data_IF_328179809922
#
_entry.id   IF_328179809922
#
_cell.length_a   1.000
_cell.length_b   1.000
_cell.length_c   1.000
_cell.angle_alpha   90.00
_cell.angle_beta   90.00
_cell.angle_gamma   90.00
#
_symmetry.space_group_name_H-M   'P 1'
#
loop_
_entity.id
_entity.type
_entity.pdbx_description
1 polymer ?
#
# COMPACT_ATOMS: atom_id res chain seq x y z
N UNK A 1 -8.11 6.26 0.08
CA UNK A 1 -8.37 7.15 -1.40
C UNK A 1 -7.22 7.84 -2.02
N UNK A 2 -6.07 8.32 -1.44
CA UNK A 2 -4.98 8.63 -2.69
C UNK A 2 -4.52 7.26 -3.46
N UNK A 3 -4.13 6.02 -2.68
CA UNK A 3 -3.61 5.62 -3.42
C UNK A 3 -4.19 4.06 -4.50
N UNK A 4 -5.60 4.29 -4.64
CA UNK A 4 -6.49 4.20 -5.77
C UNK A 4 -6.26 4.49 -7.12
N UNK A 5 -5.66 5.72 -7.24
CA UNK A 5 -6.11 6.67 -8.31
C UNK A 5 -4.70 6.30 -9.22
N UNK A 6 -3.38 5.49 -8.48
CA UNK A 6 -1.92 5.50 -8.81
C UNK A 6 -1.98 3.91 -9.40
N UNK A 7 -2.80 3.52 -8.53
CA UNK A 7 -2.08 1.90 -8.49
C UNK A 7 -2.31 1.39 -9.84
N UNK A 8 -3.48 1.70 -10.90
CA UNK A 8 -3.63 0.97 -12.05
C UNK A 8 -2.39 1.60 -12.92
N UNK A 9 -1.48 2.80 -12.82
CA UNK A 9 -0.66 3.22 -13.85
C UNK A 9 0.95 2.65 -13.01
N UNK A 10 0.88 2.58 -12.17
CA UNK A 10 2.54 1.98 -11.47
C UNK A 10 2.48 0.81 -11.73
N UNK A 11 1.90 -0.18 -11.65
CA UNK A 11 2.22 -1.71 -12.36
C UNK A 11 3.17 -1.54 -13.74
N UNK A 12 2.56 -0.96 -14.51
CA UNK A 12 3.46 -0.88 -16.40
C UNK A 12 4.13 0.13 -15.60
N UNK A 13 4.68 1.32 -15.50
CA UNK A 13 5.29 2.18 -15.13
C UNK A 13 6.64 1.37 -14.33
N UNK A 14 6.44 0.44 -12.74
CA UNK A 14 7.16 -0.34 -12.78
C UNK A 14 8.23 -1.45 -13.79
N UNK A 15 7.28 -1.30 -14.43
CA UNK A 15 8.10 -2.50 -15.58
C UNK A 15 8.77 -1.96 -16.43
N UNK A 16 9.02 -0.65 -16.15
CA UNK A 16 9.84 0.47 -17.19
C UNK A 16 11.07 1.10 -16.92
N UNK A 17 10.51 1.53 -15.67
CA UNK A 17 11.61 2.30 -14.76
C UNK A 17 12.23 1.23 -14.08
N UNK A 18 11.87 0.13 -13.24
CA UNK A 18 12.57 -0.87 -12.28
C UNK A 18 11.62 -1.23 -11.34
N UNK A 19 11.46 -2.26 -11.15
CA UNK A 19 10.78 -2.69 -9.66
C UNK A 19 11.27 -2.28 -8.21
N UNK A 20 12.58 -1.98 -8.14
CA UNK A 20 13.20 -1.72 -6.98
C UNK A 20 13.63 -0.32 -6.98
N UNK A 21 14.03 0.72 -7.33
CA UNK A 21 13.47 1.92 -7.99
C UNK A 21 12.51 2.08 -7.28
N UNK A 22 11.01 1.68 -8.40
CA UNK A 22 9.94 2.65 -8.17
C UNK A 22 9.55 1.48 -6.02
N UNK A 23 10.15 0.96 -5.82
CA UNK A 23 9.35 0.28 -4.87
C UNK A 23 10.28 1.56 -3.29
N UNK A 24 11.44 1.29 -3.77
CA UNK A 24 12.84 2.23 -2.67
C UNK A 24 12.02 3.54 -2.84
N UNK A 25 11.59 4.17 -4.04
CA UNK A 25 10.91 5.53 -3.83
C UNK A 25 9.47 5.45 -2.86
N UNK A 26 8.91 4.58 -3.16
CA UNK A 26 7.65 4.17 -2.52
C UNK A 26 7.66 4.76 -0.94
N UNK A 27 8.81 3.63 -0.58
CA UNK A 27 9.08 3.93 0.53
C UNK A 27 10.07 4.89 1.57
N UNK A 28 10.68 5.64 0.21
CA UNK A 28 11.10 6.60 1.10
C UNK A 28 10.00 7.91 0.98
N UNK A 29 9.14 7.96 -0.25
CA UNK A 29 7.96 8.83 -0.20
C UNK A 29 7.13 8.73 1.35
N UNK A 30 6.89 7.29 2.00
CA UNK A 30 6.47 6.96 3.32
C UNK A 30 6.87 7.94 4.24
N UNK A 31 8.35 7.86 4.24
CA UNK A 31 9.02 8.15 5.18
C UNK A 31 8.58 10.08 5.30
N UNK A 32 9.32 10.56 4.03
CA UNK A 32 9.17 11.99 3.76
C UNK A 32 7.29 12.35 4.42
N UNK A 33 6.19 11.53 4.11
CA UNK A 33 4.75 12.30 4.63
C UNK A 33 4.70 11.76 5.56
N UNK A 34 5.49 10.40 6.63
CA UNK A 34 5.54 10.43 7.98
C UNK A 34 6.24 12.02 8.78
N UNK A 35 7.26 12.31 8.24
CA UNK A 35 7.87 13.26 9.30
C UNK A 35 7.38 14.87 9.05
N UNK A 36 6.77 14.76 7.78
CA UNK A 36 5.71 15.79 7.05
C UNK A 36 4.62 16.18 7.97
N UNK A 37 4.20 15.15 8.08
CA UNK A 37 2.86 15.21 9.14
C UNK A 37 3.08 15.62 10.64
N UNK A 38 4.64 16.09 11.07
CA UNK A 38 4.76 16.23 12.28
C UNK A 38 4.92 17.83 12.26
N UNK A 39 4.77 17.97 11.03
CA UNK A 39 4.84 19.82 10.63
C UNK A 39 3.38 20.07 10.26
N UNK A 40 2.39 19.26 10.80
CA UNK A 40 1.10 19.87 10.59
C UNK A 40 0.41 20.87 11.30
N UNK A 41 0.17 21.99 11.24
CA UNK A 41 -0.07 23.20 12.18
C UNK A 41 -1.66 23.21 12.14
N UNK A 42 -2.35 22.60 11.17
CA UNK A 42 -4.11 22.12 11.09
C UNK A 42 -4.76 21.19 9.98
N UNK A 43 -5.66 20.53 10.46
CA UNK A 43 -6.23 19.53 10.25
C UNK A 43 -6.38 19.19 8.13
N UNK A 44 -6.50 20.22 7.50
CA UNK A 44 -6.41 20.26 6.33
C UNK A 44 -5.21 19.98 6.04
N UNK A 45 -4.00 20.60 6.17
CA UNK A 45 -2.37 19.99 5.98
C UNK A 45 -1.91 18.25 6.14
N UNK A 46 -2.80 18.26 8.01
CA UNK A 46 -2.64 16.98 8.00
C UNK A 46 -3.58 16.02 7.21
N UNK A 47 -4.77 15.92 6.95
CA UNK A 47 -5.13 15.66 5.65
C UNK A 47 -4.83 14.84 4.31
N UNK A 48 -4.52 16.47 3.94
CA UNK A 48 -3.91 16.35 2.65
C UNK A 48 -2.26 15.64 2.64
N UNK A 49 -1.68 15.38 3.63
CA UNK A 49 -0.75 14.74 4.11
C UNK A 49 -0.98 13.59 4.09
N UNK A 50 -1.93 13.27 4.96
CA UNK A 50 -2.40 11.38 5.02
C UNK A 50 -2.97 10.92 3.40
N UNK A 51 -3.51 12.03 2.57
CA UNK A 51 -4.19 11.49 1.67
C UNK A 51 -3.14 11.27 0.69
N UNK A 52 -1.65 11.76 0.58
CA UNK A 52 -0.16 11.94 -0.04
C UNK A 52 0.31 10.22 0.33
N UNK A 53 0.25 10.51 1.90
CA UNK A 53 1.21 9.11 2.31
C UNK A 53 -0.11 8.03 1.66
N UNK A 54 -0.74 7.90 1.45
CA UNK A 54 -1.77 6.73 1.19
C UNK A 54 -1.23 6.46 0.15
N UNK A 55 -0.68 7.52 -0.99
CA UNK A 55 0.00 7.00 -2.43
C UNK A 55 1.35 5.99 -2.31
N UNK A 56 2.06 6.09 -0.88
CA UNK A 56 3.04 5.05 -0.80
C UNK A 56 2.76 3.72 -0.90
N UNK A 57 1.56 3.51 -0.23
CA UNK A 57 0.83 2.21 -0.45
C UNK A 57 0.85 0.82 -2.01
N UNK A 58 0.60 2.02 -2.63
CA UNK A 58 0.68 1.75 -4.22
C UNK A 58 1.66 1.30 -4.46
N UNK A 59 2.89 2.05 -4.40
CA UNK A 59 4.14 1.64 -4.97
C UNK A 59 4.64 0.34 -4.20
N UNK A 60 4.52 0.23 -2.63
CA UNK A 60 4.67 -1.20 -2.08
C UNK A 60 3.77 -2.03 -2.24
N UNK A 61 2.51 -2.10 -2.68
CA UNK A 61 1.50 -3.31 -2.48
C UNK A 61 1.35 -3.70 -4.16
N UNK A 62 1.39 -2.60 -5.11
CA UNK A 62 1.54 -3.36 -6.73
C UNK A 62 2.77 -4.00 -7.14
N UNK A 63 3.91 -2.87 -6.29
CA UNK A 63 4.72 -3.48 -7.10
C UNK A 63 6.08 -4.36 -5.77
N UNK A 64 5.18 -4.82 -5.23
CA UNK A 64 5.99 -5.65 -3.76
C UNK A 64 5.54 -7.20 -4.67
N UNK A 65 4.10 -7.08 -5.05
CA UNK A 65 3.24 -8.39 -5.21
C UNK A 65 4.06 -8.78 -6.58
N UNK A 66 4.31 -7.63 -7.39
CA UNK A 66 4.67 -8.31 -8.68
C UNK A 66 6.25 -8.78 -8.35
N UNK A 67 6.73 -8.11 -7.91
CA UNK A 67 8.62 -8.47 -7.84
C UNK A 67 8.34 -9.61 -6.67
N UNK A 68 7.31 -10.17 -6.19
CA UNK A 68 8.04 -11.59 -5.34
C UNK A 68 7.38 -12.40 -6.25
N UNK A 69 6.11 -12.47 -7.37
CA UNK A 69 6.18 -13.20 -8.37
C UNK A 69 7.06 -13.65 -9.32
N UNK A 70 7.41 -12.52 -9.41
CA UNK A 70 9.13 -12.74 -10.58
C UNK A 70 9.91 -13.36 -9.62
N UNK A 71 10.51 -12.81 -8.22
CA UNK A 71 11.35 -13.31 -8.12
C UNK A 71 11.26 -14.97 -7.47
N UNK A 72 10.28 -15.28 -6.91
CA UNK A 72 9.86 -16.52 -6.61
C UNK A 72 9.19 -18.03 -6.88
N UNK A 73 9.25 -19.21 -6.98
CA UNK A 73 8.78 -20.14 -7.77
C UNK A 73 7.59 -19.88 -7.07
N UNK A 74 6.04 -20.64 -7.93
CA UNK A 74 4.97 -20.88 -8.00
C UNK A 74 4.78 -20.74 -6.42
N UNK A 75 5.07 -22.46 -5.77
CA UNK A 75 5.25 -22.35 -3.98
C UNK A 75 4.77 -21.47 -3.14
N UNK A 76 6.47 -21.26 -3.47
CA UNK A 76 6.88 -20.13 -2.18
C UNK A 76 6.32 -18.51 -2.24
N UNK A 77 5.92 -18.38 -3.82
CA UNK A 77 5.08 -17.19 -3.78
C UNK A 77 3.86 -17.27 -3.24
N UNK A 78 3.08 -18.37 -3.50
CA UNK A 78 1.98 -18.68 -2.45
C UNK A 78 1.86 -18.87 -1.43
N UNK A 79 3.31 -19.18 -0.19
CA UNK A 79 3.09 -18.83 0.66
C UNK A 79 3.28 -17.76 1.44
N UNK A 80 4.40 -17.07 0.67
CA UNK A 80 4.89 -15.53 0.86
C UNK A 80 3.62 -14.79 1.04
N UNK A 81 2.69 -15.00 -0.08
CA UNK A 81 1.63 -14.00 -0.53
C UNK A 81 0.35 -14.76 0.82
N UNK A 82 0.63 -15.67 1.00
CA UNK A 82 -0.72 -15.83 2.14
C UNK A 82 -0.46 -15.73 3.55
N UNK A 83 1.09 -15.32 3.98
CA UNK A 83 1.46 -14.85 4.73
C UNK A 83 1.33 -13.18 4.88
N UNK A 84 1.69 -12.41 3.35
CA UNK A 84 1.53 -11.04 3.86
C UNK A 84 -0.22 -10.76 4.20
N UNK A 85 -1.29 -11.98 3.62
CA UNK A 85 -2.58 -11.71 3.82
C UNK A 85 -2.84 -12.35 4.91
N UNK A 86 -2.20 -12.98 5.82
CA UNK A 86 -2.56 -12.59 7.33
C UNK A 86 -1.98 -11.05 7.96
N UNK A 87 -0.52 -10.65 8.01
CA UNK A 87 -0.58 -9.73 8.38
C UNK A 87 -1.12 -8.59 8.01
N UNK A 88 -1.76 -8.44 6.65
CA UNK A 88 -2.88 -7.55 6.46
C UNK A 88 -4.19 -7.74 6.87
N UNK A 89 -4.61 -8.96 7.25
CA UNK A 89 -5.45 -9.01 8.49
C UNK A 89 -5.68 -8.43 9.82
N UNK A 90 -4.20 -9.16 10.32
CA UNK A 90 -4.13 -8.66 11.64
C UNK A 90 -3.72 -7.33 12.29
N UNK A 91 -3.14 -7.05 11.52
CA UNK A 91 -2.78 -5.31 11.32
C UNK A 91 -4.13 -4.41 11.52
N UNK A 92 -5.26 -4.79 11.00
CA UNK A 92 -6.30 -4.09 11.70
C UNK A 92 -6.74 -4.14 12.72
N UNK A 93 -6.92 -5.08 13.49
CA UNK A 93 -7.42 -5.78 14.73
C UNK A 93 -6.61 -5.00 15.77
N UNK A 94 -4.92 -5.30 15.79
CA UNK A 94 -4.42 -5.15 16.74
C UNK A 94 -3.95 -3.68 16.69
N UNK A 95 -4.10 -2.89 15.67
CA UNK A 95 -3.67 -1.47 15.52
C UNK A 95 -4.41 -0.53 16.57
N UNK A 96 -5.93 -0.53 16.41
CA UNK A 96 -6.43 0.60 17.43
C UNK A 96 -5.91 0.31 19.06
N UNK A 97 -5.57 -1.10 19.46
CA UNK A 97 -5.37 -1.82 20.59
C UNK A 97 -4.20 -0.84 21.02
N UNK A 98 -3.14 -0.98 20.11
CA UNK A 98 -1.95 -0.22 19.82
C UNK A 98 -1.93 1.00 20.26
N UNK A 99 -2.51 1.34 18.93
CA UNK A 99 -2.85 2.72 19.43
C UNK A 99 -3.73 3.51 20.44
N UNK A 100 -4.50 2.97 20.90
CA UNK A 100 -5.12 3.30 22.37
C UNK A 100 -3.90 3.03 23.55
N UNK A 101 -3.06 2.24 23.51
CA UNK A 101 -1.89 1.73 24.31
C UNK A 101 -1.13 3.25 24.23
N UNK A 102 -0.62 3.64 23.22
CA UNK A 102 -0.02 4.54 22.85
C UNK A 102 -0.33 5.43 23.03
N UNK A 103 -1.21 5.95 22.57
CA UNK A 103 -1.91 7.30 23.68
C UNK A 103 -1.71 7.83 24.94
N UNK A 104 -2.02 6.93 25.95
CA UNK A 104 -2.35 6.54 26.98
C UNK A 104 -0.35 6.98 27.59
N UNK A 105 0.83 6.59 26.89
CA UNK A 105 1.99 6.83 27.74
C UNK A 105 3.09 7.53 26.48
N UNK A 106 2.85 8.21 25.39
CA UNK A 106 3.36 8.92 24.35
C UNK A 106 2.19 9.52 23.72
N UNK A 107 3.09 10.71 23.20
CA UNK A 107 2.05 11.61 22.25
C UNK A 107 1.89 10.93 20.72
N UNK A 108 0.86 11.43 20.43
CA UNK A 108 0.20 10.52 18.96
C UNK A 108 1.42 10.66 17.63
N UNK A 109 1.94 11.67 17.59
CA UNK A 109 3.18 12.10 16.62
C UNK A 109 4.12 11.16 16.85
N UNK A 110 4.29 10.33 17.75
CA UNK A 110 5.81 9.50 18.30
C UNK A 110 5.45 8.37 17.32
N UNK A 111 4.03 7.92 16.96
CA UNK A 111 3.54 7.01 16.25
C UNK A 111 3.99 7.10 15.12
N UNK A 112 4.47 8.27 14.31
CA UNK A 112 4.58 8.68 13.15
C UNK A 112 6.14 8.47 12.57
N UNK A 113 6.73 9.25 13.99
CA UNK A 113 8.50 8.84 14.04
C UNK A 113 8.56 7.32 14.13
N UNK A 114 7.80 6.13 14.65
CA UNK A 114 8.20 5.33 14.74
C UNK A 114 8.01 4.34 13.29
N UNK A 115 6.80 5.09 12.89
CA UNK A 115 6.13 4.34 11.09
C UNK A 115 7.69 4.69 10.36
N UNK A 116 8.48 5.68 10.44
CA UNK A 116 9.36 6.06 9.68
C UNK A 116 10.81 6.11 10.08
N UNK A 117 10.57 5.56 11.19
CA UNK A 117 12.07 4.66 11.10
C UNK A 117 11.78 2.83 10.85
N UNK A 118 11.10 2.61 11.22
CA UNK A 118 10.59 1.24 10.89
C UNK A 118 10.59 1.16 9.13
N UNK A 119 9.97 1.73 8.04
CA UNK A 119 10.18 2.41 6.93
C UNK A 119 11.46 2.18 6.68
N UNK A 120 12.63 2.96 7.66
CA UNK A 120 14.03 3.29 6.83
C UNK A 120 14.85 2.24 7.09
N UNK A 121 14.42 1.53 8.57
CA UNK A 121 14.38 -0.40 8.37
C UNK A 121 14.68 -0.84 7.53
N UNK A 122 13.69 -0.82 6.82
CA UNK A 122 12.72 -1.91 6.05
C UNK A 122 13.46 -1.16 4.34
N UNK A 123 13.94 0.06 4.34
CA UNK A 123 14.44 0.57 3.12
C UNK A 123 16.19 -0.09 2.77
N UNK A 124 16.73 0.24 3.90
CA UNK A 124 17.86 -0.46 3.83
C UNK A 124 18.03 -1.85 3.92
N UNK A 125 17.25 -2.46 4.24
CA UNK A 125 17.02 -4.37 4.00
C UNK A 125 16.59 -4.53 2.67
N UNK A 126 15.16 -3.18 2.05
CA UNK A 126 14.92 -3.74 0.84
C UNK A 126 16.60 -3.45 -0.48
N UNK A 127 17.31 -2.32 0.08
CA UNK A 127 18.10 -2.14 -0.69
C UNK A 127 19.54 -3.11 -1.21
N UNK A 128 19.23 -3.97 0.32
CA UNK A 128 20.45 -4.74 0.10
C UNK A 128 19.88 -6.47 -0.10
N UNK A 129 18.15 -6.77 -0.30
CA UNK A 129 18.09 -7.74 -0.38
C UNK A 129 17.31 -8.28 -1.76
N UNK A 130 16.77 -6.95 -2.27
CA UNK A 130 15.44 -6.61 -3.44
C UNK A 130 16.29 -6.75 -4.74
N UNK A 131 16.28 -7.72 -5.44
CA UNK A 131 17.19 -8.10 -6.64
C UNK A 131 15.76 -6.90 -7.62
N UNK A 132 16.84 -6.48 -8.98
CA UNK A 132 15.77 -6.04 -9.86
C UNK A 132 15.12 -7.09 -10.88
N UNK A 133 13.26 -7.48 -10.92
CA UNK A 133 13.08 -7.97 -11.62
C UNK A 133 12.44 -7.55 -12.78
N UNK A 134 12.31 -6.04 -12.94
CA UNK A 134 11.72 -5.75 -14.49
C UNK A 134 12.42 -6.33 -15.93
N UNK A 135 11.82 -6.83 -16.57
CA UNK A 135 11.80 -7.42 -17.85
C UNK A 135 11.93 -6.18 -19.11
N UNK A 136 11.18 -4.82 -18.78
CA UNK A 136 11.18 -3.89 -20.03
C UNK A 136 11.83 -2.57 -19.62
N UNK A 137 12.87 -2.81 -19.35
CA UNK A 137 13.55 -1.43 -18.37
C UNK A 137 13.94 -0.21 -19.87
N UNK A 138 13.50 0.86 -19.61
CA UNK A 138 13.54 1.91 -20.72
C UNK A 138 12.90 1.80 -21.45
N UNK A 139 12.25 1.02 -21.75
CA UNK A 139 11.11 0.70 -23.40
C UNK A 139 10.23 2.05 -22.75
N UNK A 140 9.64 2.69 -23.78
CA UNK A 140 8.60 4.47 -23.61
C UNK A 140 7.74 3.81 -23.07
N UNK A 141 6.54 4.29 -21.93
CA UNK A 141 5.25 4.09 -21.73
C UNK A 141 4.45 4.56 -22.88
N UNK A 142 3.41 3.65 -23.44
CA UNK A 142 2.44 3.66 -24.42
C UNK A 142 1.81 3.49 -24.16
N UNK A 143 0.52 4.69 -24.03
CA UNK A 143 -0.76 4.76 -23.56
C UNK A 143 -1.71 4.20 -24.12
N UNK A 144 -1.55 4.01 -25.25
CA UNK A 144 -2.37 3.10 -26.14
C UNK A 144 -2.05 2.15 -26.32
N UNK A 145 -0.91 0.94 -25.79
CA UNK A 145 0.07 0.15 -25.43
C UNK A 145 -1.33 -0.83 -23.88
N UNK A 146 -0.95 0.36 -23.00
CA UNK A 146 -1.53 0.48 -21.86
C UNK A 146 -2.89 0.11 -22.04
N UNK A 147 -3.89 0.82 -22.53
CA UNK A 147 -5.15 0.53 -22.84
C UNK A 147 -5.82 -0.25 -23.65
N UNK A 148 -4.99 -0.82 -24.64
CA UNK A 148 -5.52 -2.28 -24.86
C UNK A 148 -4.99 -3.19 -23.87
N UNK A 149 -4.26 -3.21 -23.21
CA UNK A 149 -3.69 -4.29 -22.65
C UNK A 149 -5.26 -4.30 -21.18
N UNK A 150 -4.97 -3.35 -20.65
CA UNK A 150 -6.81 -2.88 -20.07
C UNK A 150 -7.64 -3.54 -20.06
N UNK A 151 -7.94 -3.06 -21.60
CA UNK A 151 -8.89 -3.79 -22.25
C UNK A 151 -9.15 -5.02 -22.16
N UNK A 152 -8.28 -6.07 -23.06
CA UNK A 152 -7.73 -7.57 -22.72
C UNK A 152 -8.70 -7.97 -21.52
N UNK A 153 -7.98 -7.26 -20.32
CA UNK A 153 -8.49 -7.66 -19.04
C UNK A 153 -9.57 -7.44 -18.93
N UNK A 154 -10.38 -6.70 -19.15
CA UNK A 154 -11.24 -6.39 -18.73
C UNK A 154 -12.56 -7.33 -20.01
N UNK A 155 -12.17 -7.58 -20.71
CA UNK A 155 -12.61 -8.67 -21.84
C UNK A 155 -12.78 -10.13 -21.22
N UNK A 156 -11.93 -10.58 -20.19
CA UNK A 156 -11.72 -11.65 -19.38
C UNK A 156 -12.40 -11.68 -18.38
N UNK A 157 -14.19 -12.14 -18.58
CA UNK A 157 -15.01 -12.60 -17.14
C UNK A 157 -14.94 -13.10 -16.29
N UNK A 158 -13.66 -14.12 -16.67
CA UNK A 158 -13.42 -14.98 -15.07
C UNK A 158 -12.52 -13.87 -14.24
N UNK A 159 -11.98 -13.24 -14.80
CA UNK A 159 -10.68 -12.10 -13.85
C UNK A 159 -11.71 -10.95 -13.47
N UNK A 160 -12.55 -10.97 -14.73
CA UNK A 160 -13.78 -9.24 -14.05
C UNK A 160 -15.07 -9.90 -12.18
N UNK A 161 -14.82 -11.33 -12.58
CA UNK A 161 -16.09 -12.18 -12.21
C UNK A 161 -15.02 -12.01 -10.44
N UNK A 162 -13.70 -12.50 -10.70
CA UNK A 162 -13.35 -12.36 -9.47
C UNK A 162 -13.10 -11.17 -8.89
N UNK A 163 -12.37 -10.28 -9.52
CA UNK A 163 -12.29 -8.94 -9.44
C UNK A 163 -13.56 -8.76 -8.22
N UNK A 164 -14.70 -8.62 -9.23
CA UNK A 164 -15.51 -7.76 -8.71
C UNK A 164 -16.24 -8.61 -7.16
N UNK A 165 -15.99 -10.05 -6.83
CA UNK A 165 -16.09 -11.33 -5.76
C UNK A 165 -15.21 -10.80 -4.68
N UNK A 166 -13.92 -10.18 -5.12
CA UNK A 166 -12.77 -9.92 -3.96
C UNK A 166 -13.34 -8.31 -3.86
N UNK A 167 -13.62 -7.64 -4.61
CA UNK A 167 -14.14 -6.49 -4.20
C UNK A 167 -15.97 -6.43 -3.08
N UNK A 168 -16.77 -7.20 -3.41
CA UNK A 168 -17.78 -7.19 -2.35
C UNK A 168 -17.20 -8.11 -1.10
N UNK A 169 -16.36 -8.81 -0.97
CA UNK A 169 -15.76 -9.45 0.10
C UNK A 169 -15.20 -8.26 1.13
N UNK A 170 -14.23 -7.65 0.58
CA UNK A 170 -13.42 -6.85 1.19
C UNK A 170 -13.96 -5.19 1.53
N UNK A 171 -15.38 -4.84 0.84
CA UNK A 171 -16.15 -3.78 1.48
C UNK A 171 -16.42 -3.49 2.69
N UNK A 172 -17.10 -4.73 2.79
CA UNK A 172 -17.87 -4.55 3.97
C UNK A 172 -17.24 -4.18 5.12
N UNK A 173 -15.78 -4.92 5.17
CA UNK A 173 -15.06 -4.92 6.27
C UNK A 173 -14.30 -3.80 6.11
N UNK A 174 -14.23 -3.57 5.07
CA UNK A 174 -13.56 -1.60 5.09
C UNK A 174 -14.29 -1.18 5.51
N UNK A 175 -15.72 -0.42 5.29
CA UNK A 175 -16.61 -0.19 5.73
C UNK A 175 -16.79 -0.36 7.51
N UNK A 176 -16.64 -1.40 8.06
CA UNK A 176 -16.36 -1.43 9.47
C UNK A 176 -15.53 -1.11 9.80
N UNK A 177 -14.34 -1.02 9.34
CA UNK A 177 -13.19 -0.65 9.92
C UNK A 177 -13.63 0.89 10.03
N UNK A 178 -13.72 1.50 9.28
CA UNK A 178 -13.69 2.91 8.69
C UNK A 178 -15.14 3.85 9.90
N UNK A 179 -15.79 3.11 10.19
CA UNK A 179 -17.28 3.98 10.67
C UNK A 179 -17.23 3.19 12.25
N UNK A 180 -16.53 1.81 12.55
CA UNK A 180 -16.62 0.98 13.79
C UNK A 180 -16.53 2.29 15.35
N UNK A 181 -15.33 3.13 15.03
CA UNK A 181 -14.81 4.35 16.13
C UNK A 181 -15.80 5.12 15.94
N UNK A 182 -16.95 5.85 15.48
CA UNK A 182 -17.63 6.26 15.25
C UNK A 182 -18.86 6.33 15.83
N UNK A 183 -19.70 4.43 15.68
CA UNK A 183 -20.50 3.91 16.08
C UNK A 183 -20.53 4.20 17.75
N UNK A 184 -19.57 3.52 17.82
CA UNK A 184 -19.62 3.40 19.42
C UNK A 184 -18.84 4.65 20.32
N UNK A 185 -19.01 6.03 19.23
CA UNK A 185 -18.48 7.02 20.03
C UNK A 185 -19.94 7.34 20.27
N UNK A 186 -21.13 7.92 19.04
CA UNK A 186 -22.26 8.30 19.41
C UNK A 186 -23.51 7.22 19.54
N UNK A 187 -23.11 6.19 19.77
CA UNK A 187 -23.70 5.24 20.40
C UNK A 187 -23.62 5.16 22.28
N UNK A 188 -22.84 5.22 22.38
CA UNK A 188 -23.03 5.97 23.94
C UNK A 188 -23.51 7.18 24.97
N UNK A 189 -24.13 7.99 23.66
CA UNK A 189 -25.10 9.59 23.65
C UNK A 189 -26.34 9.19 23.50
#
# INVERSE_FOLDING_TARGET
AGGMFLQWLLGPLSDRIGRRPVMLAGVVWFIVTCLAILLAQNIEQFTLLRFLQGISLCFIGAVGYAAIQESFEEAVCIKITALMANVALIAPLLGPLVGAAWIHVLPWEGMFVLFAALAAISFFGLQRAMPETATRIGEKLSLKELGRDYKLVLKNSRFVAGALALGFVSLPLLAWIAQSPIIIITGEQ
#
